data_IF_826283751359
#
_entry.id   IF_826283751359
#
_cell.length_a   1.000
_cell.length_b   1.000
_cell.length_c   1.000
_cell.angle_alpha   90.00
_cell.angle_beta   90.00
_cell.angle_gamma   90.00
#
_symmetry.space_group_name_H-M   'P 1'
#
loop_
_entity.id
_entity.type
_entity.pdbx_description
1 polymer ?
#
# COMPACT_ATOMS: atom_id res chain seq x y z
N UNK A 1 23.93 -28.62 32.59
CA UNK A 1 22.38 -28.24 32.30
C UNK A 1 22.62 -26.88 32.07
N UNK A 2 22.03 -26.53 30.69
CA UNK A 2 22.06 -24.99 30.05
C UNK A 2 21.12 -24.64 31.17
N UNK A 3 20.63 -23.62 31.84
CA UNK A 3 19.45 -23.23 32.67
C UNK A 3 18.20 -22.59 32.18
N UNK A 4 17.41 -22.46 32.95
CA UNK A 4 16.09 -21.62 32.26
C UNK A 4 16.75 -20.46 32.24
N UNK A 5 17.42 -19.44 32.50
CA UNK A 5 17.87 -18.30 32.44
C UNK A 5 18.54 -17.76 30.86
N UNK A 6 19.02 -19.06 30.01
CA UNK A 6 19.24 -19.19 28.70
C UNK A 6 18.30 -18.73 28.24
N UNK A 7 16.77 -18.69 28.32
CA UNK A 7 15.83 -18.80 27.43
C UNK A 7 15.74 -17.05 27.48
N UNK A 8 15.04 -16.28 28.74
CA UNK A 8 14.88 -14.71 28.67
C UNK A 8 15.87 -13.72 28.60
N UNK A 9 17.29 -14.69 28.22
CA UNK A 9 18.49 -13.49 27.38
C UNK A 9 17.83 -13.59 25.63
N UNK A 10 17.11 -13.86 25.24
CA UNK A 10 16.23 -13.87 24.03
C UNK A 10 15.38 -13.34 24.13
N UNK A 11 14.27 -12.36 24.79
CA UNK A 11 13.72 -11.35 24.44
C UNK A 11 13.98 -10.06 23.21
N UNK A 12 12.84 -9.66 22.11
CA UNK A 12 13.05 -9.12 21.64
C UNK A 12 13.65 -7.39 22.32
N UNK A 13 14.32 -7.11 21.95
CA UNK A 13 15.27 -5.63 22.69
C UNK A 13 13.85 -4.99 22.57
N UNK A 14 13.39 -3.85 23.93
CA UNK A 14 12.67 -3.29 23.65
C UNK A 14 13.38 -1.61 23.24
N UNK A 15 14.38 -1.17 22.86
CA UNK A 15 14.81 0.01 22.00
C UNK A 15 15.65 -0.80 20.99
N UNK A 16 15.10 1.00 20.52
CA UNK A 16 16.30 0.79 18.82
C UNK A 16 17.67 0.62 18.74
N UNK A 17 18.46 1.08 20.14
CA UNK A 17 20.20 0.45 20.79
C UNK A 17 20.01 -1.01 20.20
N UNK A 18 19.11 -1.36 21.31
CA UNK A 18 19.65 -3.11 21.75
C UNK A 18 19.29 -3.82 20.47
N UNK A 19 17.68 -3.44 19.38
CA UNK A 19 18.14 -4.30 17.79
C UNK A 19 19.07 -3.96 17.21
N UNK A 20 19.64 -2.24 17.35
CA UNK A 20 20.52 -2.22 16.43
C UNK A 20 22.22 -3.41 16.44
N UNK A 21 22.00 -3.52 18.30
CA UNK A 21 22.92 -4.75 18.91
C UNK A 21 22.82 -6.12 18.09
N UNK A 22 21.46 -6.62 18.03
CA UNK A 22 21.47 -7.57 17.47
C UNK A 22 21.43 -7.54 15.82
N UNK A 23 21.42 -6.80 15.04
CA UNK A 23 21.62 -6.40 13.71
C UNK A 23 23.31 -6.21 13.66
N UNK A 24 24.23 -5.90 14.01
CA UNK A 24 25.33 -5.46 14.24
C UNK A 24 26.21 -6.75 14.49
N UNK A 25 25.08 -8.09 15.58
CA UNK A 25 25.73 -9.14 15.55
C UNK A 25 25.33 -10.30 14.61
N UNK A 26 24.18 -9.93 13.67
CA UNK A 26 23.64 -10.35 12.52
C UNK A 26 24.86 -10.62 11.31
N UNK A 27 25.08 -9.27 10.86
CA UNK A 27 25.94 -8.47 9.64
C UNK A 27 27.72 -9.55 10.00
N UNK A 28 28.14 -9.22 11.23
CA UNK A 28 29.02 -9.80 11.56
C UNK A 28 29.04 -11.43 11.49
N UNK A 29 28.41 -11.92 11.55
CA UNK A 29 27.97 -13.61 11.25
C UNK A 29 27.58 -13.60 10.08
N UNK A 30 27.02 -13.03 9.32
CA UNK A 30 27.24 -13.48 8.18
C UNK A 30 28.00 -13.08 7.41
N UNK A 31 29.17 -11.98 7.36
CA UNK A 31 30.30 -11.95 7.00
C UNK A 31 31.09 -12.97 6.83
N UNK A 32 31.22 -13.82 8.22
CA UNK A 32 31.87 -15.28 8.37
C UNK A 32 31.68 -16.26 7.63
N UNK A 33 30.87 -16.29 6.83
CA UNK A 33 29.84 -17.00 5.52
C UNK A 33 30.07 -16.24 4.27
N UNK A 34 30.70 -15.32 4.01
CA UNK A 34 31.09 -14.48 2.95
C UNK A 34 30.10 -13.75 2.12
N UNK A 35 28.79 -13.84 3.19
CA UNK A 35 27.86 -12.48 2.88
C UNK A 35 27.76 -11.16 3.25
N UNK A 36 27.98 -10.69 2.12
CA UNK A 36 28.27 -8.88 2.44
C UNK A 36 26.11 -8.56 2.60
N UNK A 37 26.85 -6.74 2.99
CA UNK A 37 25.93 -5.96 3.74
C UNK A 37 24.85 -5.92 2.53
N UNK A 38 25.17 -6.34 1.35
CA UNK A 38 23.84 -6.03 0.13
C UNK A 38 23.29 -6.91 0.45
N UNK A 39 23.61 -7.84 0.56
CA UNK A 39 22.92 -9.02 0.86
C UNK A 39 21.86 -9.57 2.14
N UNK A 40 21.68 -8.56 3.03
CA UNK A 40 21.40 -8.48 4.07
C UNK A 40 20.16 -7.54 4.19
N UNK A 41 18.86 -8.17 4.24
CA UNK A 41 17.33 -7.34 5.07
C UNK A 41 17.59 -7.26 6.37
N UNK A 42 17.16 -6.51 7.04
CA UNK A 42 16.92 -6.93 8.27
C UNK A 42 15.36 -6.20 9.04
N UNK A 43 14.49 -6.68 9.65
CA UNK A 43 13.56 -6.94 10.57
C UNK A 43 13.49 -5.52 11.35
N UNK A 44 12.98 -4.36 10.86
CA UNK A 44 12.58 -3.78 12.25
C UNK A 44 12.04 -3.80 13.42
N UNK A 45 11.01 -5.24 13.26
CA UNK A 45 10.00 -5.30 14.62
C UNK A 45 8.79 -4.33 14.76
N UNK A 46 7.64 -4.14 13.81
CA UNK A 46 6.76 -3.22 14.21
C UNK A 46 5.82 -4.17 15.28
N UNK A 47 5.88 -3.51 16.77
CA UNK A 47 5.29 -3.84 17.70
C UNK A 47 3.85 -3.00 17.65
N UNK A 48 3.08 -3.55 17.88
CA UNK A 48 1.92 -2.48 17.94
C UNK A 48 1.74 -1.59 19.23
N UNK A 49 0.62 -0.37 18.64
CA UNK A 49 0.64 0.86 19.63
C UNK A 49 0.04 0.35 20.56
N UNK A 50 -1.25 -0.82 20.42
CA UNK A 50 -2.31 -1.24 21.85
C UNK A 50 -1.39 -1.51 22.79
N UNK A 51 -0.82 -2.17 22.68
CA UNK A 51 0.52 -3.09 23.51
C UNK A 51 1.05 -2.51 24.17
N UNK A 52 2.03 -1.40 23.24
CA UNK A 52 3.47 -0.78 23.94
C UNK A 52 2.90 0.80 23.05
N UNK A 53 2.75 1.89 23.89
CA UNK A 53 2.90 2.51 23.42
C UNK A 53 3.76 3.83 22.73
N UNK A 54 4.78 3.17 22.56
CA UNK A 54 6.22 3.40 21.84
C UNK A 54 6.72 2.74 21.04
N UNK A 55 5.56 1.44 20.96
CA UNK A 55 6.48 0.85 19.89
C UNK A 55 6.75 1.35 18.21
N UNK A 56 5.70 2.11 18.23
CA UNK A 56 5.91 3.11 16.74
C UNK A 56 7.03 3.64 16.90
N UNK A 57 7.33 4.60 17.75
CA UNK A 57 9.06 5.24 17.79
C UNK A 57 9.98 4.60 17.87
N UNK A 58 9.93 3.48 18.67
CA UNK A 58 10.82 2.44 18.41
C UNK A 58 11.03 1.69 17.50
N UNK A 59 10.44 2.01 16.22
CA UNK A 59 10.27 1.37 15.23
C UNK A 59 10.97 1.73 14.32
N UNK A 60 10.46 3.12 14.11
CA UNK A 60 10.91 4.05 13.58
C UNK A 60 12.13 4.49 13.52
N UNK A 61 12.84 5.08 14.67
CA UNK A 61 13.66 5.11 15.41
C UNK A 61 14.89 3.82 14.78
N UNK A 62 14.46 2.85 14.83
CA UNK A 62 15.44 1.08 14.87
C UNK A 62 15.77 1.38 12.96
N UNK A 63 14.44 1.95 12.51
CA UNK A 63 14.82 1.77 10.94
C UNK A 63 15.91 2.90 10.20
N UNK A 64 15.47 4.17 10.91
CA UNK A 64 16.47 5.33 10.74
C UNK A 64 17.97 4.71 11.28
N UNK A 65 17.93 4.19 12.25
CA UNK A 65 19.43 3.49 12.70
C UNK A 65 20.15 2.87 11.51
N UNK A 66 19.04 1.69 10.89
CA UNK A 66 20.05 0.89 10.30
C UNK A 66 20.37 1.22 9.37
N UNK A 67 19.18 1.77 8.72
CA UNK A 67 20.06 2.85 7.52
C UNK A 67 21.14 3.49 7.77
N UNK A 68 21.15 4.59 8.84
CA UNK A 68 22.52 5.35 8.98
C UNK A 68 23.72 4.31 9.25
N UNK A 69 23.50 3.68 10.19
CA UNK A 69 24.47 3.36 11.17
C UNK A 69 24.87 1.83 10.49
N UNK A 70 24.26 1.27 9.86
CA UNK A 70 24.31 -0.41 9.16
C UNK A 70 24.92 -0.33 7.96
N UNK A 71 23.86 0.59 7.44
CA UNK A 71 24.05 0.38 6.22
C UNK A 71 23.35 -1.19 5.30
N UNK A 72 22.27 -1.55 5.90
CA UNK A 72 22.25 -2.73 5.07
C UNK A 72 20.43 -2.82 4.79
N UNK A 73 19.68 -3.40 3.82
CA UNK A 73 18.31 -3.46 3.68
C UNK A 73 17.42 -3.43 4.96
N UNK A 74 16.44 -3.06 5.01
CA UNK A 74 14.87 -2.96 6.08
C UNK A 74 13.64 -3.31 5.10
N UNK A 75 12.87 -4.26 6.02
CA UNK A 75 12.06 -4.63 6.05
C UNK A 75 11.05 -4.46 7.25
N UNK A 76 9.88 -4.33 6.68
CA UNK A 76 8.47 -4.49 8.10
C UNK A 76 7.49 -5.19 7.53
N UNK A 77 6.82 -5.97 8.46
CA UNK A 77 5.53 -6.07 8.52
C UNK A 77 4.39 -4.91 9.01
N UNK A 78 4.45 -3.60 7.74
CA UNK A 78 3.54 -2.85 8.85
C UNK A 78 2.21 -2.48 9.34
N UNK A 79 1.66 -3.76 9.17
CA UNK A 79 0.11 -3.64 9.62
C UNK A 79 0.04 -3.96 10.96
N UNK A 80 1.06 -4.60 11.56
CA UNK A 80 1.32 -4.69 13.01
C UNK A 80 1.14 -3.70 13.69
N UNK A 81 1.34 -2.61 13.51
CA UNK A 81 1.14 -1.09 14.16
C UNK A 81 -0.40 -0.86 15.12
N UNK A 82 -0.86 -1.68 14.00
CA UNK A 82 -2.29 -0.97 14.34
C UNK A 82 -3.43 -2.48 14.75
N UNK A 83 -2.62 -3.38 15.62
CA UNK A 83 -3.50 -4.64 15.93
C UNK A 83 -3.96 -4.26 17.15
N UNK A 84 -5.57 -4.75 16.74
CA UNK A 84 -6.30 -4.30 18.33
C UNK A 84 -7.28 -3.61 17.98
N UNK A 85 -6.80 -2.52 17.01
CA UNK A 85 -7.36 -0.77 16.64
C UNK A 85 -8.81 -1.06 15.79
N UNK A 86 -9.25 -0.29 15.88
CA UNK A 86 -10.41 0.24 15.06
C UNK A 86 -9.83 0.81 13.92
N UNK A 87 -10.56 0.86 12.51
CA UNK A 87 -9.77 1.58 11.10
C UNK A 87 -8.68 1.71 11.20
N UNK A 88 -7.60 0.36 11.04
CA UNK A 88 -6.87 0.13 11.19
C UNK A 88 -6.01 0.56 9.39
N UNK A 89 -6.35 0.62 8.65
CA UNK A 89 -5.89 0.92 7.63
C UNK A 89 -5.18 2.33 7.71
N UNK A 90 -6.21 3.31 8.60
CA UNK A 90 -5.77 4.46 8.77
C UNK A 90 -4.72 5.05 9.26
N UNK A 91 -4.18 4.11 10.35
CA UNK A 91 -3.06 4.40 11.20
C UNK A 91 -2.38 3.05 10.26
N UNK A 92 -2.62 2.39 9.41
CA UNK A 92 -1.23 1.57 8.63
C UNK A 92 -0.75 2.29 7.75
N UNK A 93 -1.88 3.44 7.14
CA UNK A 93 -1.24 4.37 5.55
C UNK A 93 -0.42 5.19 6.36
N UNK A 94 -0.90 6.02 7.37
CA UNK A 94 -0.19 7.29 8.38
C UNK A 94 1.29 6.54 9.16
N UNK A 95 1.54 5.39 9.18
CA UNK A 95 2.76 4.93 9.56
C UNK A 95 3.62 4.23 8.83
N UNK A 96 3.11 3.87 7.25
CA UNK A 96 3.42 3.21 6.57
C UNK A 96 4.38 4.50 5.81
N UNK A 97 3.59 5.43 6.03
CA UNK A 97 4.47 6.58 5.33
C UNK A 97 5.99 7.37 5.95
N UNK A 98 5.61 7.13 7.33
CA UNK A 98 6.87 7.71 8.08
C UNK A 98 7.73 6.37 8.49
N UNK A 99 7.23 5.49 7.88
CA UNK A 99 8.47 4.40 8.44
C UNK A 99 9.37 4.07 6.84
N UNK A 100 8.72 5.00 5.74
CA UNK A 100 9.31 4.94 4.33
C UNK A 100 10.28 6.40 4.35
N UNK A 101 9.75 7.48 5.11
CA UNK A 101 10.92 8.47 5.53
C UNK A 101 12.43 8.24 6.53
N UNK A 102 11.87 6.98 7.54
CA UNK A 102 12.97 6.90 8.19
C UNK A 102 13.58 5.87 7.31
N UNK A 103 13.46 5.24 6.18
CA UNK A 103 14.53 4.67 5.20
C UNK A 103 14.07 3.04 5.38
N UNK A 104 12.91 2.65 5.23
CA UNK A 104 11.87 1.31 4.88
C UNK A 104 12.48 1.05 3.74
N UNK A 105 12.83 0.19 2.96
CA UNK A 105 13.42 -0.72 1.85
C UNK A 105 12.36 -1.60 1.32
N UNK A 106 11.86 -2.11 2.07
CA UNK A 106 10.82 -3.33 1.56
C UNK A 106 9.57 -3.32 2.74
N UNK A 107 8.43 -3.92 1.97
CA UNK A 107 7.28 -3.60 3.21
C UNK A 107 6.56 -4.48 2.54
N UNK A 108 6.11 -5.76 3.96
CA UNK A 108 5.25 -6.58 4.08
C UNK A 108 3.48 -5.88 4.26
N UNK A 109 3.10 -5.40 3.15
CA UNK A 109 1.77 -4.86 3.35
C UNK A 109 0.70 -5.77 2.30
N UNK A 110 -0.79 -5.19 2.16
CA UNK A 110 -1.97 -5.68 1.63
C UNK A 110 -1.61 -4.62 0.19
N UNK A 111 -1.22 -4.84 -1.15
CA UNK A 111 -1.20 -4.49 -1.98
C UNK A 111 -2.89 -3.89 -2.64
N UNK A 112 -3.90 -4.41 -1.93
CA UNK A 112 -5.13 -4.12 -2.64
C UNK A 112 -6.06 -2.95 -1.51
N UNK A 113 -4.71 -2.86 -0.06
CA UNK A 113 -5.43 -1.80 0.25
C UNK A 113 -5.41 -0.09 -0.18
N UNK A 114 -6.18 0.29 -0.63
CA UNK A 114 -6.23 1.41 -1.63
C UNK A 114 -5.87 2.56 -0.38
N UNK A 115 -5.58 2.85 0.91
CA UNK A 115 -4.71 3.55 2.17
C UNK A 115 -3.50 3.48 1.94
N UNK A 116 -2.77 2.27 1.82
CA UNK A 116 -1.88 1.82 1.82
C UNK A 116 -1.17 2.09 0.33
N UNK A 117 -2.07 2.51 -0.40
CA UNK A 117 -1.38 2.32 -1.94
C UNK A 117 -0.98 4.02 -1.95
N UNK A 118 -2.13 5.03 -1.65
CA UNK A 118 -2.73 6.07 -1.97
C UNK A 118 -1.07 6.52 -1.19
N UNK A 119 -0.66 5.93 0.54
CA UNK A 119 0.43 6.76 1.05
C UNK A 119 1.55 6.44 -0.07
N UNK A 120 2.00 4.82 -0.35
CA UNK A 120 3.25 4.56 -1.64
C UNK A 120 3.36 5.73 -2.59
N UNK A 121 2.27 6.08 -3.49
CA UNK A 121 2.76 6.83 -4.45
C UNK A 121 2.34 8.32 -4.00
N UNK A 122 1.88 8.85 -3.13
CA UNK A 122 2.24 10.24 -2.54
C UNK A 122 3.39 10.32 -2.17
N UNK A 123 3.93 9.29 -0.94
CA UNK A 123 5.14 9.38 -0.64
C UNK A 123 6.45 9.35 -1.94
N UNK A 124 6.41 8.52 -2.97
CA UNK A 124 7.26 8.29 -4.18
C UNK A 124 7.33 10.01 -4.66
N UNK A 125 6.48 10.83 -4.63
CA UNK A 125 5.47 11.47 -5.83
C UNK A 125 6.33 12.85 -4.95
N UNK A 126 6.46 12.66 -3.38
CA UNK A 126 7.16 13.95 -2.61
C UNK A 126 8.39 13.66 -2.34
N UNK A 127 9.36 12.66 -2.55
CA UNK A 127 9.98 12.55 -1.93
C UNK A 127 11.61 12.13 -3.57
N UNK A 128 10.27 13.21 -4.60
CA UNK A 128 11.63 12.65 -5.49
C UNK A 128 12.03 11.34 -6.48
N UNK A 129 10.68 10.13 -5.96
CA UNK A 129 11.21 8.69 -6.43
C UNK A 129 10.02 8.81 -7.50
N UNK A 130 9.53 9.57 -7.95
CA UNK A 130 8.74 9.44 -8.76
C UNK A 130 8.71 10.52 -10.19
N UNK A 131 9.51 10.36 -11.27
CA UNK A 131 10.11 11.54 -11.88
C UNK A 131 9.11 12.31 -12.27
N UNK A 132 8.54 13.59 -12.46
CA UNK A 132 7.57 14.39 -12.79
C UNK A 132 6.20 13.74 -12.39
N UNK A 133 5.88 13.35 -11.55
CA UNK A 133 4.86 12.37 -10.68
C UNK A 133 4.47 11.76 -11.91
N UNK A 134 5.00 10.56 -12.71
CA UNK A 134 4.48 10.02 -13.52
C UNK A 134 3.64 9.24 -13.41
N UNK A 135 3.82 7.87 -12.43
CA UNK A 135 2.83 6.91 -11.79
C UNK A 135 1.45 7.63 -10.71
N UNK A 136 2.06 8.32 -9.83
CA UNK A 136 0.92 9.04 -9.54
C UNK A 136 0.11 9.61 -10.35
N UNK A 137 0.19 10.48 -10.94
CA UNK A 137 -0.71 10.83 -12.09
C UNK A 137 -1.79 9.00 -13.41
N UNK A 138 -0.76 8.65 -13.35
CA UNK A 138 -0.79 7.33 -14.37
C UNK A 138 -2.18 6.52 -12.87
N UNK A 139 -2.03 6.49 -12.04
CA UNK A 139 -2.71 5.66 -11.46
C UNK A 139 -3.90 6.42 -10.63
N UNK A 140 -3.72 8.19 -10.61
CA UNK A 140 -5.22 8.80 -10.35
C UNK A 140 -5.81 9.98 -11.19
N UNK A 141 -5.34 9.95 -12.44
CA UNK A 141 -6.25 10.54 -13.12
C UNK A 141 -7.17 10.26 -13.77
N UNK A 142 -7.54 8.98 -13.59
CA UNK A 142 -8.63 8.46 -14.52
C UNK A 142 -9.90 8.25 -13.51
N UNK A 143 -9.22 8.69 -12.11
CA UNK A 143 -10.29 8.79 -10.55
C UNK A 143 -11.04 10.18 -10.47
N UNK A 144 -10.67 11.30 -11.33
CA UNK A 144 -10.87 12.51 -10.89
C UNK A 144 -12.40 13.06 -11.41
N UNK A 145 -12.84 12.18 -11.76
CA UNK A 145 -14.36 12.30 -12.45
C UNK A 145 -15.00 12.22 -11.57
N UNK A 146 -14.70 11.75 -10.29
CA UNK A 146 -15.69 11.22 -9.30
C UNK A 146 -16.12 11.89 -7.92
N UNK A 147 -14.71 12.70 -7.55
CA UNK A 147 -14.69 13.54 -6.73
C UNK A 147 -15.32 15.14 -6.47
N UNK A 148 -15.68 15.29 -7.62
CA UNK A 148 -16.35 17.25 -7.98
C UNK A 148 -17.62 17.13 -7.69
N UNK A 149 -18.25 15.97 -7.13
CA UNK A 149 -19.76 16.21 -6.80
C UNK A 149 -20.04 16.39 -5.27
N UNK A 150 -19.03 16.26 -4.47
CA UNK A 150 -19.34 16.45 -2.67
C UNK A 150 -19.30 17.27 -2.53
N UNK A 151 -18.46 18.64 -2.39
CA UNK A 151 -18.18 19.77 -1.44
C UNK A 151 -19.25 20.72 -2.46
N UNK A 152 -20.43 21.48 -2.11
CA UNK A 152 -21.11 22.27 -2.29
C UNK A 152 -22.49 22.06 -2.43
N UNK A 153 -23.44 21.79 -1.26
CA UNK A 153 -24.92 22.44 -1.19
C UNK A 153 -25.51 21.72 -0.05
N UNK A 154 -25.87 22.33 1.32
CA UNK A 154 -26.00 22.50 2.26
C UNK A 154 -27.36 23.64 1.84
N UNK A 155 -28.50 24.13 1.77
CA UNK A 155 -28.99 24.95 1.53
C UNK A 155 -30.37 24.26 0.86
N UNK A 156 -31.41 24.61 2.10
CA UNK A 156 -33.11 24.88 1.22
C UNK A 156 -33.50 23.65 0.34
N UNK A 157 -34.90 23.62 0.71
CA UNK A 157 -36.30 22.80 0.42
C UNK A 157 -36.63 23.65 -0.28
N UNK A 158 -37.48 23.23 -1.63
CA UNK A 158 -38.77 22.92 -1.90
C UNK A 158 -38.86 22.82 -3.71
N UNK A 159 -40.05 21.64 -3.95
CA UNK A 159 -40.82 22.27 -4.98
C UNK A 159 -40.88 21.28 -6.01
N UNK A 160 -41.49 19.76 -5.85
CA UNK A 160 -43.00 19.54 -7.52
C UNK A 160 -41.89 19.44 -8.93
N UNK A 161 -41.94 18.43 -9.16
CA UNK A 161 -42.12 18.63 -10.63
C UNK A 161 -41.81 17.48 -11.34
N UNK A 162 -42.63 16.24 -11.35
CA UNK A 162 -42.23 15.08 -12.56
C UNK A 162 -42.04 15.74 -13.71
N UNK A 163 -40.80 15.31 -14.08
CA UNK A 163 -40.77 15.39 -16.21
C UNK A 163 -39.97 14.13 -16.96
N UNK A 164 -40.65 13.05 -17.41
CA UNK A 164 -40.34 11.88 -18.33
C UNK A 164 -39.36 13.02 -18.95
N UNK A 165 -38.07 12.81 -19.45
CA UNK A 165 -37.60 12.58 -20.84
C UNK A 165 -36.63 11.37 -21.16
N UNK A 166 -37.52 10.47 -21.70
CA UNK A 166 -36.47 9.24 -22.86
C UNK A 166 -36.21 9.81 -23.58
N UNK A 167 -34.96 9.57 -23.74
CA UNK A 167 -33.60 10.15 -25.10
C UNK A 167 -33.00 9.14 -25.23
N UNK A 168 -34.06 8.04 -26.05
CA UNK A 168 -32.75 6.89 -26.66
C UNK A 168 -32.26 7.42 -27.82
N UNK A 169 -30.76 7.28 -27.52
CA UNK A 169 -29.75 7.28 -28.49
C UNK A 169 -28.93 6.27 -29.09
N UNK A 170 -29.57 5.57 -29.71
CA UNK A 170 -28.09 4.70 -30.27
C UNK A 170 -26.98 5.26 -30.72
N UNK A 171 -25.91 5.02 -30.32
CA UNK A 171 -24.28 4.82 -31.12
C UNK A 171 -24.07 3.69 -31.10
N UNK A 172 -24.57 2.89 -32.13
CA UNK A 172 -23.90 1.96 -32.48
C UNK A 172 -22.13 1.93 -33.00
N UNK A 173 -21.12 1.77 -32.19
CA UNK A 173 -19.90 1.75 -32.32
C UNK A 173 -19.05 2.09 -31.28
N UNK A 174 -18.27 0.51 -30.78
CA UNK A 174 -17.11 0.50 -29.92
C UNK A 174 -17.88 -0.03 -28.31
N UNK A 175 -17.90 -1.22 -28.22
CA UNK A 175 -17.65 -1.92 -27.48
C UNK A 175 -16.50 -2.51 -27.12
N UNK A 176 -15.98 -3.13 -27.67
CA UNK A 176 -14.46 -3.69 -27.65
C UNK A 176 -13.46 -2.43 -26.15
N UNK A 177 -13.64 -1.56 -26.99
CA UNK A 177 -13.05 -0.21 -26.10
C UNK A 177 -13.38 -0.31 -24.75
N UNK A 178 -14.65 -0.51 -24.39
CA UNK A 178 -15.13 -1.16 -23.02
C UNK A 178 -14.36 -2.33 -22.07
N UNK A 179 -14.58 -3.05 -23.38
CA UNK A 179 -13.71 -4.82 -22.79
C UNK A 179 -12.72 -4.48 -22.84
N UNK A 180 -11.67 -3.77 -23.08
CA UNK A 180 -10.35 -3.72 -22.81
C UNK A 180 -10.63 -2.85 -21.56
N UNK A 181 -11.18 -2.22 -21.53
CA UNK A 181 -10.99 -1.02 -20.36
C UNK A 181 -11.62 -1.82 -18.75
N UNK A 182 -12.52 -2.66 -19.17
CA UNK A 182 -12.97 -3.55 -17.97
C UNK A 182 -11.71 -4.64 -17.53
N UNK A 183 -11.09 -5.48 -18.53
CA UNK A 183 -10.08 -6.35 -18.71
C UNK A 183 -8.85 -5.57 -17.68
N UNK A 184 -8.70 -4.24 -18.32
CA UNK A 184 -7.06 -3.29 -17.90
C UNK A 184 -7.71 -3.50 -16.07
N UNK A 185 -8.51 -2.76 -15.88
CA UNK A 185 -9.11 -2.96 -14.42
C UNK A 185 -9.52 -3.66 -13.78
N UNK A 186 -9.30 -5.32 -14.25
CA UNK A 186 -9.87 -6.26 -13.43
C UNK A 186 -11.54 -6.16 -12.73
N UNK A 187 -12.38 -5.82 -13.78
CA UNK A 187 -13.42 -5.28 -13.60
C UNK A 187 -14.45 -6.99 -13.88
N UNK A 188 -14.41 -7.65 -13.24
CA UNK A 188 -14.84 -8.82 -13.87
C UNK A 188 -16.21 -9.05 -14.15
N UNK A 189 -17.28 -8.67 -13.60
CA UNK A 189 -18.68 -8.29 -14.02
C UNK A 189 -18.86 -7.36 -15.41
N UNK A 190 -17.94 -6.31 -14.98
CA UNK A 190 -17.83 -5.62 -16.30
C UNK A 190 -17.52 -6.31 -17.34
N UNK A 191 -16.35 -7.07 -17.80
CA UNK A 191 -15.98 -7.76 -18.67
C UNK A 191 -16.80 -8.79 -18.81
N UNK A 192 -17.60 -9.72 -18.17
CA UNK A 192 -18.30 -10.65 -18.57
C UNK A 192 -19.62 -10.09 -18.94
N UNK A 193 -20.28 -8.85 -18.63
CA UNK A 193 -21.38 -8.06 -19.39
C UNK A 193 -20.93 -7.17 -20.43
N UNK A 194 -19.45 -7.01 -21.11
CA UNK A 194 -19.32 -6.68 -22.23
C UNK A 194 -19.30 -8.13 -23.19
N UNK A 195 -18.53 -9.10 -22.81
CA UNK A 195 -18.47 -9.72 -23.74
C UNK A 195 -19.32 -10.76 -24.16
N UNK A 196 -20.39 -11.19 -22.84
CA UNK A 196 -21.75 -11.25 -22.86
C UNK A 196 -22.88 -10.57 -24.33
N UNK A 197 -22.23 -9.18 -24.38
CA UNK A 197 -23.11 -8.06 -25.37
C UNK A 197 -22.19 -8.57 -26.67
N UNK A 198 -21.15 -7.85 -26.39
CA UNK A 198 -20.22 -8.64 -28.08
C UNK A 198 -20.39 -9.65 -28.71
N UNK A 199 -20.74 -11.04 -27.79
CA UNK A 199 -21.13 -12.30 -28.35
C UNK A 199 -22.20 -12.45 -29.35
N UNK A 200 -22.92 -11.61 -29.14
CA UNK A 200 -24.44 -11.70 -29.93
C UNK A 200 -24.32 -10.79 -31.01
N UNK A 201 -23.12 -10.27 -31.29
CA UNK A 201 -22.99 -9.44 -32.32
C UNK A 201 -21.52 -9.76 -33.10
N UNK A 202 -20.27 -10.58 -32.92
CA UNK A 202 -19.50 -11.10 -33.43
C UNK A 202 -18.91 -12.37 -32.97
N UNK A 203 -18.46 -12.76 -33.68
CA UNK A 203 -17.72 -14.21 -33.13
C UNK A 203 -16.69 -14.36 -32.60
N UNK A 204 -16.74 -15.22 -31.51
CA UNK A 204 -15.77 -15.23 -30.60
C UNK A 204 -13.93 -14.82 -30.97
N UNK A 205 -13.58 -15.40 -32.08
CA UNK A 205 -12.00 -14.89 -32.70
C UNK A 205 -12.34 -13.45 -32.69
N UNK A 206 -13.20 -12.68 -33.09
CA UNK A 206 -13.15 -11.40 -33.84
C UNK A 206 -12.94 -10.61 -32.68
N UNK A 207 -13.24 -11.08 -31.14
CA UNK A 207 -13.75 -10.22 -30.02
C UNK A 207 -12.21 -10.53 -29.20
N UNK A 208 -11.49 -11.33 -29.61
CA UNK A 208 -10.15 -11.40 -28.96
C UNK A 208 -8.70 -11.08 -29.65
N UNK A 209 -8.85 -10.87 -30.83
CA UNK A 209 -8.13 -10.22 -32.04
C UNK A 209 -8.52 -8.81 -31.77
#
# INVERSE_FOLDING_TARGET
>A
SRGLGDVYKRQIPDTAEGRLAVGRKIIERAAEYGIGPEDIILDGLCMTVSSDSKGALTTLETLRRIRDELGVGTVLGVSNISFGLPQREIINAAFFTMAMECGLGAAIINPNSEAMMRAYYSFNALMDRDPQCGQYISVYSGQSAGLGQTIGRSGSQDGTGADNISGSGETKGSQVPALAAAIERGLKEAAHNAVTALLKEREPLDIIN
#
